data_IF_034246911007
#
_entry.id   IF_034246911007
#
_cell.length_a   1.000
_cell.length_b   1.000
_cell.length_c   1.000
_cell.angle_alpha   90.00
_cell.angle_beta   90.00
_cell.angle_gamma   90.00
#
_symmetry.space_group_name_H-M   'P 1'
#
loop_
_entity.id
_entity.type
_entity.pdbx_description
1 polymer ?
#
# COMPACT_ATOMS: atom_id res chain seq x y z
N UNK A 1 -13.08 -15.89 19.25
CA UNK A 1 -12.02 -16.47 18.48
C UNK A 1 -12.10 -16.18 16.88
N UNK A 2 -11.50 -15.08 16.54
CA UNK A 2 -10.99 -14.78 15.37
C UNK A 2 -9.37 -14.78 15.36
N UNK A 3 -8.43 -15.79 14.95
CA UNK A 3 -7.65 -15.67 15.00
C UNK A 3 -6.86 -15.12 13.90
N UNK A 4 -6.46 -13.46 14.02
CA UNK A 4 -5.71 -12.92 13.76
C UNK A 4 -4.31 -13.53 13.53
N UNK A 5 -4.09 -14.46 12.99
CA UNK A 5 -3.14 -14.72 11.89
C UNK A 5 -2.56 -14.32 11.11
N UNK A 6 -1.63 -12.85 11.16
CA UNK A 6 -0.92 -11.71 10.76
C UNK A 6 -0.28 -12.85 10.22
N UNK A 7 -0.16 -13.07 9.74
CA UNK A 7 1.26 -13.92 8.71
C UNK A 7 1.66 -12.93 8.09
N UNK A 8 2.80 -12.86 9.12
CA UNK A 8 3.66 -11.50 8.41
C UNK A 8 4.51 -12.00 7.40
N UNK A 9 4.24 -11.98 6.37
CA UNK A 9 5.11 -12.23 5.06
C UNK A 9 6.15 -11.51 4.84
N UNK A 10 6.22 -10.70 5.62
CA UNK A 10 7.20 -9.21 5.60
C UNK A 10 8.83 -9.63 6.63
N UNK A 11 8.40 -11.10 7.21
CA UNK A 11 9.54 -11.39 8.67
C UNK A 11 10.65 -12.01 7.66
N UNK A 12 10.73 -12.56 6.36
CA UNK A 12 11.85 -13.38 5.63
C UNK A 12 12.46 -12.14 4.79
N UNK A 13 12.23 -11.05 4.43
CA UNK A 13 12.52 -10.16 3.55
C UNK A 13 14.09 -9.72 4.33
N UNK A 14 15.06 -9.54 3.66
CA UNK A 14 16.31 -9.15 3.95
C UNK A 14 16.64 -8.04 3.47
N UNK A 15 16.54 -6.63 4.54
CA UNK A 15 16.12 -5.42 4.19
C UNK A 15 17.46 -4.72 4.84
N UNK A 16 17.87 -4.23 4.19
CA UNK A 16 19.41 -3.10 4.82
C UNK A 16 18.88 -2.58 5.87
N UNK A 17 19.57 -2.59 7.21
CA UNK A 17 19.40 -1.59 8.22
C UNK A 17 19.00 -0.20 7.81
N UNK A 18 19.45 0.51 6.44
CA UNK A 18 19.02 1.82 6.44
C UNK A 18 18.08 1.76 5.75
N UNK A 19 17.53 0.73 5.29
CA UNK A 19 16.17 1.15 4.85
C UNK A 19 15.10 0.98 5.68
N UNK A 20 15.63 0.11 6.30
CA UNK A 20 14.62 -0.16 7.76
C UNK A 20 13.89 0.88 8.81
N UNK A 21 15.53 1.78 8.65
CA UNK A 21 15.80 2.89 9.57
C UNK A 21 14.69 4.11 8.89
N UNK A 22 14.88 4.81 7.64
CA UNK A 22 14.42 5.26 6.78
C UNK A 22 12.45 4.99 6.65
N UNK A 23 12.61 3.64 6.34
CA UNK A 23 11.02 3.09 6.73
C UNK A 23 10.83 3.81 7.98
N UNK A 24 10.93 3.80 9.08
CA UNK A 24 10.63 4.14 10.34
C UNK A 24 9.92 5.33 10.66
N UNK A 25 11.90 6.24 9.90
CA UNK A 25 11.58 7.38 10.21
C UNK A 25 10.26 8.39 9.68
N UNK A 26 10.18 7.38 8.16
CA UNK A 26 9.03 7.92 7.69
C UNK A 26 7.70 7.89 8.04
N UNK A 27 7.95 6.48 8.95
CA UNK A 27 6.15 6.54 9.29
C UNK A 27 6.09 7.25 10.78
N UNK A 28 7.44 7.45 11.87
CA UNK A 28 7.21 8.86 12.53
C UNK A 28 6.55 10.38 12.15
N UNK A 29 6.74 10.39 10.99
CA UNK A 29 6.90 11.90 10.18
C UNK A 29 5.34 12.02 9.51
N UNK A 30 5.25 10.25 9.15
CA UNK A 30 3.41 10.52 8.72
C UNK A 30 2.33 10.34 9.90
N UNK A 31 2.95 9.87 10.86
CA UNK A 31 2.29 9.87 12.32
C UNK A 31 2.11 11.11 12.68
N UNK A 32 3.18 11.98 12.88
CA UNK A 32 2.85 13.19 13.22
C UNK A 32 2.28 14.08 12.36
N UNK A 33 2.53 14.16 10.95
CA UNK A 33 2.22 14.67 10.03
C UNK A 33 1.53 13.89 8.90
N UNK A 34 -0.13 13.27 8.84
CA UNK A 34 -0.54 12.75 7.79
C UNK A 34 -0.84 13.15 6.30
N UNK A 35 -0.97 14.48 6.10
CA UNK A 35 -1.32 15.38 5.16
C UNK A 35 0.27 15.46 4.05
N UNK A 36 1.39 14.82 4.32
CA UNK A 36 2.22 15.28 3.72
C UNK A 36 2.40 14.05 2.70
N UNK A 37 1.66 14.49 1.49
CA UNK A 37 2.03 13.69 0.10
C UNK A 37 2.78 12.68 -0.24
N UNK A 38 4.04 13.79 -0.50
CA UNK A 38 5.20 13.46 -1.28
C UNK A 38 6.01 12.27 -0.38
N UNK A 39 5.26 12.39 1.58
CA UNK A 39 6.40 11.63 1.94
C UNK A 39 5.55 10.07 1.96
N UNK A 40 4.18 9.92 1.44
CA UNK A 40 3.84 8.53 1.30
C UNK A 40 3.76 8.22 0.20
N UNK A 41 4.24 8.68 -0.90
CA UNK A 41 4.80 8.24 -2.40
C UNK A 41 6.53 7.57 -2.03
N UNK A 42 6.81 8.52 -1.65
CA UNK A 42 8.47 7.84 -0.97
C UNK A 42 8.55 6.74 -0.31
N UNK A 43 7.70 6.60 0.82
CA UNK A 43 7.40 5.18 1.52
C UNK A 43 7.09 4.42 1.21
N UNK A 44 5.69 4.84 -0.22
CA UNK A 44 5.33 3.19 -0.69
C UNK A 44 6.30 3.25 -1.60
N UNK A 45 7.49 3.89 -2.46
CA UNK A 45 8.57 3.78 -3.01
C UNK A 45 9.05 2.71 -2.06
N UNK A 46 9.47 2.83 -0.82
CA UNK A 46 10.82 2.20 -0.57
C UNK A 46 10.63 1.02 0.01
N UNK A 47 8.79 1.05 0.69
CA UNK A 47 8.15 -0.71 1.57
C UNK A 47 8.11 -1.51 -0.26
N UNK A 48 7.92 -1.07 -1.31
CA UNK A 48 8.39 -1.57 -2.70
C UNK A 48 9.15 -2.08 -3.01
N UNK A 49 9.85 -1.65 -2.94
CA UNK A 49 11.72 -2.03 -3.08
C UNK A 49 12.05 -2.85 -1.88
N UNK A 50 12.20 -2.85 -0.81
CA UNK A 50 11.88 -3.71 0.28
C UNK A 50 11.02 -5.17 -0.06
N UNK A 51 10.10 -4.87 -1.07
CA UNK A 51 9.10 -6.21 -1.01
C UNK A 51 8.31 -6.41 0.34
N UNK A 52 7.82 -5.35 0.92
CA UNK A 52 7.18 -5.07 2.77
C UNK A 52 5.67 -5.36 2.02
N UNK A 53 5.32 -6.73 1.42
CA UNK A 53 3.93 -6.69 0.99
C UNK A 53 2.40 -6.44 2.16
N UNK A 54 2.64 -6.55 3.30
CA UNK A 54 1.61 -5.99 3.99
C UNK A 54 1.95 -4.80 4.95
N UNK A 55 3.02 -3.99 4.56
CA UNK A 55 2.88 -2.60 4.64
C UNK A 55 2.79 -1.92 3.59
N UNK A 56 3.34 -2.47 2.53
CA UNK A 56 2.89 -1.55 1.22
C UNK A 56 0.84 -1.36 1.43
N UNK A 57 0.68 -2.43 1.34
CA UNK A 57 -0.33 -2.56 1.24
C UNK A 57 -1.83 -1.36 2.23
N UNK A 58 -0.92 -1.30 3.42
CA UNK A 58 -1.35 -0.63 4.48
C UNK A 58 -0.88 1.11 4.18
N UNK A 59 0.47 0.93 3.64
CA UNK A 59 0.98 2.67 3.07
C UNK A 59 -0.43 3.38 1.77
N UNK A 60 -0.37 2.26 1.36
CA UNK A 60 -1.35 2.49 0.13
C UNK A 60 -3.48 2.63 0.23
N UNK A 61 -3.37 2.16 1.29
CA UNK A 61 -4.87 2.57 2.16
C UNK A 61 -4.68 3.73 2.90
N UNK A 62 -3.98 3.99 3.63
CA UNK A 62 -3.42 5.26 4.33
C UNK A 62 -3.75 6.55 3.40
N UNK A 63 -3.20 6.24 2.29
CA UNK A 63 -2.47 7.03 1.35
C UNK A 63 -4.42 7.52 0.89
N UNK A 64 -5.24 6.45 0.42
CA UNK A 64 -6.72 6.38 -0.39
C UNK A 64 -7.23 7.09 0.84
N UNK A 65 -7.32 6.58 2.36
CA UNK A 65 -7.92 7.31 2.96
C UNK A 65 -8.04 8.90 3.32
N UNK A 66 -6.53 9.27 3.35
CA UNK A 66 -6.23 10.81 3.43
C UNK A 66 -6.24 11.92 2.05
N UNK A 67 -6.03 11.20 0.68
CA UNK A 67 -6.27 11.74 -0.19
C UNK A 67 -7.09 11.12 -1.56
N UNK A 68 -8.02 12.35 -2.29
CA UNK A 68 -8.41 11.66 -3.30
C UNK A 68 -7.31 11.17 -4.22
N UNK A 69 -7.07 9.88 -4.17
CA UNK A 69 -6.54 8.99 -5.34
C UNK A 69 -7.01 9.08 -6.52
N UNK A 70 -5.58 9.95 -7.84
CA UNK A 70 -5.77 9.99 -9.19
C UNK A 70 -5.96 8.70 -9.76
N UNK A 71 -6.59 8.53 -11.16
CA UNK A 71 -5.95 6.97 -11.65
C UNK A 71 -4.70 6.76 -12.13
N UNK A 72 -3.96 7.32 -12.02
CA UNK A 72 -2.54 7.21 -12.34
C UNK A 72 -1.95 6.26 -10.86
N UNK A 73 -2.62 6.63 -9.48
CA UNK A 73 -2.48 6.07 -8.29
C UNK A 73 -2.76 5.02 -8.19
N UNK A 74 -4.22 4.84 -8.39
CA UNK A 74 -4.66 3.62 -8.32
C UNK A 74 -4.21 2.86 -9.26
N UNK A 75 -3.90 2.83 -10.90
CA UNK A 75 -3.08 1.90 -11.50
C UNK A 75 -1.79 1.75 -10.95
N UNK A 76 -0.90 2.58 -10.44
CA UNK A 76 0.51 2.02 -9.61
C UNK A 76 0.07 0.75 -8.93
N UNK A 77 -1.11 1.47 -7.79
CA UNK A 77 -1.21 0.31 -7.09
C UNK A 77 -1.32 -0.90 -7.41
N UNK A 78 -2.63 -0.91 -8.29
CA UNK A 78 -2.94 -2.39 -8.93
C UNK A 78 -1.89 -3.20 -9.32
N UNK A 79 -0.54 -2.38 -9.91
CA UNK A 79 -0.20 -3.50 -10.32
C UNK A 79 1.31 -3.39 -9.33
N UNK A 80 1.44 -2.96 -8.65
CA UNK A 80 2.12 -3.26 -7.18
C UNK A 80 1.71 -4.63 -6.88
N UNK A 81 0.36 -4.86 -6.50
CA UNK A 81 -0.63 -5.84 -5.89
C UNK A 81 -0.57 -7.08 -7.23
N UNK A 82 -0.63 -6.82 -8.34
CA UNK A 82 -0.17 -7.36 -9.68
C UNK A 82 0.82 -8.26 -9.42
N UNK A 83 2.30 -7.65 -9.37
CA UNK A 83 3.36 -7.71 -9.07
C UNK A 83 3.86 -8.95 -7.60
N UNK A 84 2.78 -8.76 -7.02
CA UNK A 84 3.14 -9.37 -5.59
C UNK A 84 1.82 -10.99 -5.86
N UNK A 85 1.15 -11.19 -6.49
CA UNK A 85 0.37 -11.81 -6.76
C UNK A 85 0.89 -13.06 -6.79
N UNK A 86 0.70 -14.44 -5.80
CA UNK A 86 1.53 -15.56 -5.98
C UNK A 86 0.31 -16.74 -5.64
N UNK A 87 -1.06 -16.00 -5.09
CA UNK A 87 -1.87 -17.09 -5.16
C UNK A 87 -3.50 -16.96 -5.67
N UNK A 88 -4.64 -17.57 -5.94
CA UNK A 88 -5.80 -16.79 -6.85
C UNK A 88 -6.42 -16.12 -5.36
N UNK A 89 -6.61 -16.21 -4.12
CA UNK A 89 -6.92 -15.19 -3.31
C UNK A 89 -6.64 -14.14 -3.23
N UNK A 90 -4.87 -13.57 -3.41
CA UNK A 90 -4.64 -12.20 -4.14
C UNK A 90 -5.33 -11.82 -5.21
N UNK A 91 -5.20 -12.74 -6.77
CA UNK A 91 -6.08 -12.09 -8.02
C UNK A 91 -7.37 -11.76 -7.50
N UNK A 92 -8.41 -12.61 -6.49
CA UNK A 92 -9.59 -12.05 -5.91
C UNK A 92 -9.65 -10.81 -5.10
N UNK A 93 -8.40 -10.38 -4.62
CA UNK A 93 -8.55 -9.02 -3.77
C UNK A 93 -8.19 -8.15 -4.68
N UNK A 94 -7.47 -8.46 -5.97
CA UNK A 94 -7.02 -7.15 -6.86
C UNK A 94 -8.18 -7.01 -7.55
N UNK A 95 -9.36 -7.93 -7.88
CA UNK A 95 -10.10 -7.40 -8.37
C UNK A 95 -11.25 -6.95 -7.79
N UNK A 96 -11.47 -6.82 -6.59
CA UNK A 96 -11.77 -6.03 -5.76
C UNK A 96 -11.44 -4.65 -5.95
N UNK A 97 -10.20 -4.66 -5.54
CA UNK A 97 -9.55 -2.95 -5.65
C UNK A 97 -9.71 -2.43 -6.58
N UNK A 98 -9.65 -2.91 -7.99
CA UNK A 98 -10.01 -2.83 -9.71
C UNK A 98 -11.01 -1.58 -9.13
N UNK A 99 -12.04 -2.97 -8.78
CA UNK A 99 -13.89 -2.54 -9.03
C UNK A 99 -13.80 -1.31 -7.99
N UNK A 100 -13.07 -1.51 -6.84
CA UNK A 100 -13.04 0.41 -6.03
C UNK A 100 -12.70 1.39 -6.25
N UNK A 101 -11.47 1.07 -7.61
CA UNK A 101 -10.73 2.17 -8.28
C UNK A 101 -11.79 2.63 -8.98
N UNK A 102 -12.27 1.79 -10.04
CA UNK A 102 -13.35 1.82 -11.05
C UNK A 102 -15.20 2.86 -10.59
N UNK A 103 -15.28 2.54 -8.96
CA UNK A 103 -16.28 3.31 -8.62
C UNK A 103 -16.02 4.69 -8.18
N UNK A 104 -14.69 4.99 -7.65
CA UNK A 104 -14.23 6.17 -7.51
C UNK A 104 -14.33 7.05 -8.52
N UNK A 105 -14.09 6.89 -9.95
CA UNK A 105 -14.19 7.06 -10.53
C UNK A 105 -15.74 7.85 -11.71
N UNK A 106 -16.56 6.75 -11.60
CA UNK A 106 -18.25 6.76 -11.38
C UNK A 106 -18.69 7.21 -10.41
N UNK A 107 -18.38 7.78 -9.59
CA UNK A 107 -19.44 8.42 -8.65
C UNK A 107 -18.87 9.64 -8.49
N UNK A 108 -18.58 9.95 -10.00
CA UNK A 108 -18.73 11.40 -10.46
C UNK A 108 -19.96 11.69 -11.22
N UNK A 109 -21.16 11.83 -10.09
CA UNK A 109 -22.28 12.27 -10.36
C UNK A 109 -22.11 13.67 -11.47
N UNK A 110 -22.88 13.71 -12.94
CA UNK A 110 -23.52 14.17 -13.60
C UNK A 110 -24.44 15.32 -13.44
#
# INVERSE_FOLDING_TARGET
>A
DDDDSSSDEDDDVEIDAETMQKIMDLETKLEENPNLYEQHIEYIKLLRAAKLRTRLRTAHEAMADLFPLNETLWTEWVNDELEQVRTPEDAARIQALFARATQDYLSVAL
#
